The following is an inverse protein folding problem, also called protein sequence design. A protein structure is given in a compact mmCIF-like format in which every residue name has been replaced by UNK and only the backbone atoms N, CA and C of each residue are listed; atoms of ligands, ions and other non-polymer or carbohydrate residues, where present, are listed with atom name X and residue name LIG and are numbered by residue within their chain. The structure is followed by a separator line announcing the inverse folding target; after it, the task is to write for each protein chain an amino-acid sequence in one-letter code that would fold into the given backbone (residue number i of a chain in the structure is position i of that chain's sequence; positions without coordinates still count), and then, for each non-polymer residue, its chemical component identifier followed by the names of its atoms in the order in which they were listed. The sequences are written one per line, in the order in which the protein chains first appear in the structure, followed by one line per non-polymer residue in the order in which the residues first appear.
data_IF_213055941483
#
_entry.id   IF_213055941483
#
_cell.length_a   1.000
_cell.length_b   1.000
_cell.length_c   1.000
_cell.angle_alpha   90.00
_cell.angle_beta   90.00
_cell.angle_gamma   90.00
#
_symmetry.space_group_name_H-M   'P 1'
#
loop_
_entity.id
_entity.type
_entity.pdbx_description
1 polymer ?
#
# COMPACT_ATOMS: atom_id res chain seq x y z
N UNK A 1 -1.67 -10.34 8.40
CA UNK A 1 -3.35 -9.43 8.62
C UNK A 1 -3.45 -8.68 9.13
N UNK A 2 -3.54 -7.24 8.97
CA UNK A 2 -3.49 -6.36 9.12
C UNK A 2 -5.10 -5.78 9.87
N UNK A 3 -4.77 -5.65 11.35
CA UNK A 3 -5.81 -5.78 12.45
C UNK A 3 -7.16 -4.74 11.82
N UNK A 4 -8.24 -5.38 11.78
CA UNK A 4 -9.44 -4.19 11.72
C UNK A 4 -9.94 -2.82 12.33
N UNK A 5 -8.97 -2.79 13.05
CA UNK A 5 -8.92 -1.31 14.08
C UNK A 5 -8.03 -0.61 13.41
N UNK A 6 -7.20 -0.73 12.69
CA UNK A 6 -6.57 0.41 11.68
C UNK A 6 -7.28 0.14 10.17
N UNK A 7 -8.60 -0.80 10.07
CA UNK A 7 -9.14 -0.40 9.06
C UNK A 7 -10.38 0.56 9.08
N UNK A 8 -10.87 0.85 10.29
CA UNK A 8 -11.88 1.55 10.76
C UNK A 8 -11.70 3.11 11.18
N UNK A 9 -9.86 3.51 11.03
CA UNK A 9 -9.65 4.24 11.52
C UNK A 9 -8.86 5.40 10.36
N UNK A 10 -8.82 4.77 9.04
CA UNK A 10 -8.36 5.39 8.17
C UNK A 10 -9.11 6.79 7.37
N UNK A 11 -9.40 7.36 7.98
CA UNK A 11 -9.78 8.98 7.23
C UNK A 11 -8.74 9.22 5.96
N UNK A 12 -9.29 9.80 5.38
CA UNK A 12 -8.73 10.87 3.98
C UNK A 12 -7.22 11.31 4.61
N UNK A 13 -7.70 12.02 5.89
CA UNK A 13 -6.18 12.38 6.35
C UNK A 13 -4.76 11.86 7.51
N UNK A 14 -5.92 10.27 7.78
CA UNK A 14 -4.81 8.99 8.63
C UNK A 14 -4.64 8.10 7.32
N UNK A 15 -4.11 8.12 6.64
CA UNK A 15 -3.90 6.93 5.84
C UNK A 15 -2.89 5.76 6.45
N UNK A 16 -2.88 4.29 6.20
CA UNK A 16 -2.34 3.64 6.70
C UNK A 16 -1.07 3.40 5.97
N UNK A 17 0.09 3.29 6.38
CA UNK A 17 1.40 3.06 6.11
C UNK A 17 1.67 1.75 6.12
N UNK A 18 1.77 1.02 4.91
CA UNK A 18 2.24 -0.07 4.95
C UNK A 18 3.45 -0.68 4.71
N UNK A 19 4.09 -0.18 5.94
CA UNK A 19 6.03 -0.68 5.25
C UNK A 19 6.15 -2.21 4.94
N UNK A 20 6.36 -2.99 3.68
CA UNK A 20 6.93 -3.99 3.16
C UNK A 20 8.12 -4.53 3.67
N UNK A 21 8.99 -3.91 4.04
CA UNK A 21 10.60 -4.05 4.61
C UNK A 21 10.55 -5.10 6.19
N UNK A 22 9.64 -4.37 6.87
CA UNK A 22 9.46 -5.06 8.43
C UNK A 22 9.17 -6.47 8.37
N UNK A 23 8.52 -6.90 7.15
CA UNK A 23 8.02 -8.12 6.67
C UNK A 23 8.72 -9.08 5.92
N UNK A 24 10.67 -8.70 5.81
CA UNK A 24 11.70 -9.09 5.00
C UNK A 24 11.43 -8.78 3.29
N UNK A 25 10.06 -8.22 2.87
CA UNK A 25 9.76 -8.05 1.42
C UNK A 25 10.59 -6.74 1.00
N UNK A 26 11.48 -7.29 -0.64
CA UNK A 26 12.06 -6.27 -1.06
C UNK A 26 11.15 -5.53 -2.37
N UNK A 27 10.60 -6.63 -2.77
CA UNK A 27 9.39 -6.28 -4.11
C UNK A 27 7.72 -6.23 -4.10
N UNK A 28 7.22 -5.61 -4.51
CA UNK A 28 5.70 -5.74 -4.33
C UNK A 28 4.88 -6.19 -6.19
N UNK A 29 4.14 -7.09 -6.13
CA UNK A 29 3.75 -7.27 -6.79
C UNK A 29 2.19 -7.66 -6.97
N UNK A 30 1.06 -7.10 -7.71
CA UNK A 30 -0.15 -7.03 -7.58
C UNK A 30 -1.30 -8.12 -8.43
N UNK A 31 -1.93 -8.84 -7.41
CA UNK A 31 -2.38 -10.20 -8.39
C UNK A 31 -3.50 -9.72 -8.90
N UNK A 32 -4.89 -8.59 -8.17
CA UNK A 32 -5.68 -8.39 -8.91
C UNK A 32 -6.08 -7.30 -7.68
N UNK A 33 -6.72 -7.41 -6.59
CA UNK A 33 -7.27 -7.11 -5.43
C UNK A 33 -7.23 -6.13 -4.46
N UNK A 34 -6.66 -4.70 -5.07
CA UNK A 34 -6.80 -3.37 -3.86
C UNK A 34 -8.10 -2.95 -3.28
N UNK A 35 -8.24 -3.01 -2.24
CA UNK A 35 -9.32 -2.48 -1.83
C UNK A 35 -9.63 -0.90 -2.16
N UNK A 36 -10.64 -0.89 -2.73
CA UNK A 36 -10.95 0.83 -3.73
C UNK A 36 -11.38 1.57 -3.33
N UNK A 37 -11.98 1.35 -1.87
CA UNK A 37 -12.42 2.20 -0.79
C UNK A 37 -11.61 3.07 -0.07
N UNK A 38 -10.20 2.36 0.05
CA UNK A 38 -9.15 3.43 1.22
C UNK A 38 -7.85 3.59 0.38
N UNK A 39 -8.09 4.89 0.74
CA UNK A 39 -6.26 5.25 -0.03
C UNK A 39 -5.30 4.52 1.83
N UNK A 40 -4.21 4.23 0.65
CA UNK A 40 -2.59 4.08 1.45
C UNK A 40 -1.64 4.19 1.31
N UNK A 41 -0.61 3.91 1.40
CA UNK A 41 1.07 4.30 1.28
C UNK A 41 1.53 3.24 1.18
N UNK A 42 2.32 2.94 0.56
CA UNK A 42 3.08 1.45 0.84
C UNK A 42 4.51 1.85 0.25
N UNK A 43 5.88 1.33 1.28
CA UNK A 43 6.92 1.77 1.58
C UNK A 43 7.84 0.47 0.71
N UNK A 44 8.72 0.45 -0.49
CA UNK A 44 9.32 -0.78 -0.76
C UNK A 44 10.69 -0.30 -1.65
N UNK A 45 11.34 -1.47 -1.48
CA UNK A 45 12.41 -1.47 -2.29
C UNK A 45 12.32 -1.15 -3.98
N UNK A 46 11.19 -2.01 -3.97
CA UNK A 46 11.00 -2.64 -5.40
C UNK A 46 9.59 -2.18 -5.85
N UNK A 47 8.86 -1.85 -7.01
CA UNK A 47 7.60 -1.78 -7.03
C UNK A 47 7.21 -2.10 -8.65
N UNK A 48 7.15 -3.24 -8.91
CA UNK A 48 6.68 -3.23 -10.35
C UNK A 48 5.31 -2.22 -11.21
N UNK A 49 5.77 -1.64 -12.79
CA UNK A 49 4.71 -0.73 -13.24
C UNK A 49 3.12 -0.45 -13.04
N UNK A 50 3.04 -1.80 -13.11
CA UNK A 50 1.86 -2.34 -13.06
C UNK A 50 0.76 -2.21 -11.85
N UNK A 51 1.64 -2.40 -10.93
CA UNK A 51 1.50 -2.24 -9.92
C UNK A 51 0.83 -0.74 -9.02
N UNK A 52 2.13 -0.02 -9.59
CA UNK A 52 1.84 1.46 -9.37
C UNK A 52 1.09 2.08 -10.06
N UNK A 53 0.81 1.99 -10.99
CA UNK A 53 -0.67 2.32 -11.58
C UNK A 53 -1.67 2.24 -10.93
N UNK A 54 -1.83 0.55 -10.51
CA UNK A 54 -3.18 0.13 -9.66
C UNK A 54 -3.56 1.00 -8.15
N UNK A 55 -2.38 1.40 -7.70
CA UNK A 55 -2.36 2.02 -6.13
C UNK A 55 -2.42 3.35 -6.62
N UNK A 56 -2.13 3.90 -7.67
CA UNK A 56 -2.43 5.66 -8.22
C UNK A 56 -4.01 5.55 -7.68
N UNK A 57 -4.53 4.69 -8.87
CA UNK A 57 -6.13 4.32 -9.57
C UNK A 57 -7.39 4.21 -8.19
N UNK A 58 -6.45 3.23 -7.05
CA UNK A 58 -6.78 2.97 -5.42
C UNK A 58 -7.03 4.08 -4.65
N UNK A 59 -6.25 5.38 -5.38
CA UNK A 59 -5.96 6.24 -4.07
C UNK A 59 -4.55 6.14 -3.52
N UNK A 60 -3.55 5.68 -3.57
CA UNK A 60 -2.81 5.31 -2.86
C UNK A 60 -1.42 6.09 -3.29
N UNK A 61 -0.35 6.13 -2.65
CA UNK A 61 0.89 6.33 -3.01
C UNK A 61 1.70 5.15 -2.46
N UNK A 62 2.89 5.24 -3.45
CA UNK A 62 3.97 4.44 -3.57
C UNK A 62 5.50 5.74 -3.00
N UNK A 63 6.14 4.88 -2.15
CA UNK A 63 7.50 5.48 -1.51
C UNK A 63 8.48 4.55 -1.34
N UNK A 64 9.00 4.78 -2.66
CA UNK A 64 10.73 3.82 -2.75
C UNK A 64 11.31 4.46 -1.44
N UNK A 65 11.85 3.47 -0.81
CA UNK A 65 12.84 2.93 -0.13
C UNK A 65 14.07 2.62 -0.49
N UNK A 66 15.22 3.14 -0.06
CA UNK A 66 16.50 2.77 -0.54
C UNK A 66 17.32 1.39 0.00
#
# INVERSE_FOLDING_TARGET
MVPKDVMEKATKDNVPLIDVTQFNYFKVFGKEFLPGDQSFVVMAKLVSKTVEKKIKEAGGVVVLTA
#
